data_IF_517083004798
#
_entry.id   IF_517083004798
#
_cell.length_a   1.000
_cell.length_b   1.000
_cell.length_c   1.000
_cell.angle_alpha   90.00
_cell.angle_beta   90.00
_cell.angle_gamma   90.00
#
_symmetry.space_group_name_H-M   'P 1'
#
loop_
_entity.id
_entity.type
_entity.pdbx_description
1 polymer ?
#
# COMPACT_ATOMS: atom_id res chain seq x y z
N UNK A 1 -1.69 -8.89 -30.06
CA UNK A 1 -2.87 -8.65 -30.07
C UNK A 1 -3.96 -9.89 -30.64
N UNK A 2 -3.93 -10.85 -31.33
CA UNK A 2 -4.17 -11.80 -31.94
C UNK A 2 -4.29 -12.93 -31.07
N UNK A 3 -3.70 -13.00 -30.27
CA UNK A 3 -3.49 -14.50 -28.95
C UNK A 3 -4.14 -13.65 -28.12
N UNK A 4 -4.18 -12.23 -27.54
CA UNK A 4 -5.27 -11.60 -26.03
C UNK A 4 -6.49 -11.60 -26.93
N UNK A 5 -7.03 -11.41 -28.07
CA UNK A 5 -8.27 -11.20 -28.98
C UNK A 5 -9.22 -12.86 -28.46
N UNK A 6 -8.13 -14.02 -28.82
CA UNK A 6 -8.71 -14.92 -28.61
C UNK A 6 -9.07 -15.68 -27.05
N UNK A 7 -8.72 -14.96 -26.20
CA UNK A 7 -8.59 -15.73 -24.79
C UNK A 7 -10.20 -15.24 -24.37
N UNK A 8 -9.90 -13.33 -24.84
CA UNK A 8 -11.22 -12.42 -24.49
C UNK A 8 -12.60 -13.17 -25.52
N UNK A 9 -11.99 -13.72 -26.34
CA UNK A 9 -13.66 -14.19 -27.23
C UNK A 9 -13.94 -15.71 -26.56
N UNK A 10 -12.72 -16.50 -26.06
CA UNK A 10 -13.44 -17.61 -25.37
C UNK A 10 -13.72 -17.49 -24.17
N UNK A 11 -13.65 -16.48 -23.27
CA UNK A 11 -13.90 -16.40 -21.82
C UNK A 11 -15.50 -15.44 -22.09
N UNK A 12 -15.56 -14.98 -23.42
CA UNK A 12 -17.25 -14.43 -23.93
C UNK A 12 -18.04 -16.03 -24.29
N UNK A 13 -17.59 -16.46 -24.64
CA UNK A 13 -18.42 -17.40 -25.44
C UNK A 13 -19.10 -18.40 -24.17
N UNK A 14 -17.73 -18.62 -23.27
CA UNK A 14 -18.00 -19.41 -21.72
C UNK A 14 -18.39 -19.11 -21.28
N UNK A 15 -18.75 -17.41 -21.08
CA UNK A 15 -18.99 -16.64 -19.54
C UNK A 15 -18.12 -16.97 -18.47
N UNK A 16 -17.15 -17.55 -18.80
CA UNK A 16 -16.16 -17.69 -17.71
C UNK A 16 -15.68 -16.34 -16.63
N UNK A 17 -16.03 -16.00 -15.29
CA UNK A 17 -15.81 -15.13 -14.31
C UNK A 17 -14.46 -14.79 -14.30
N UNK A 18 -13.61 -15.18 -14.48
CA UNK A 18 -12.05 -14.73 -14.64
C UNK A 18 -11.11 -15.03 -16.13
N UNK A 19 -10.44 -13.72 -15.99
CA UNK A 19 -9.61 -13.47 -17.11
C UNK A 19 -8.11 -13.20 -16.74
N UNK A 20 -7.58 -14.44 -17.03
CA UNK A 20 -5.42 -13.85 -16.93
C UNK A 20 -5.27 -13.70 -18.36
N UNK A 21 -4.53 -12.21 -18.12
CA UNK A 21 -3.57 -11.52 -19.23
C UNK A 21 -2.29 -11.36 -18.89
N UNK A 22 -1.74 -12.12 -18.01
CA UNK A 22 -0.73 -11.77 -17.49
C UNK A 22 0.63 -12.35 -18.73
N UNK A 23 1.72 -11.26 -18.71
CA UNK A 23 2.83 -11.08 -19.75
C UNK A 23 2.73 -11.37 -21.13
N UNK A 24 1.49 -10.43 -21.64
CA UNK A 24 1.11 -10.32 -22.91
C UNK A 24 1.71 -9.22 -23.51
N UNK A 25 2.57 -8.44 -22.91
CA UNK A 25 3.18 -7.10 -23.52
C UNK A 25 2.01 -5.98 -24.21
N UNK A 26 1.07 -5.56 -23.36
CA UNK A 26 -0.41 -5.29 -23.47
C UNK A 26 0.33 -3.74 -23.00
N UNK A 27 -0.49 -2.75 -23.88
CA UNK A 27 0.48 -0.96 -23.72
C UNK A 27 -0.77 -0.67 -23.31
N UNK A 28 -2.32 -0.98 -23.81
CA UNK A 28 -3.59 0.13 -23.69
C UNK A 28 -4.65 -1.14 -22.94
N UNK A 29 -4.88 -1.07 -22.37
CA UNK A 29 -6.36 -1.72 -21.95
C UNK A 29 -7.82 -1.41 -22.93
N UNK A 30 -7.35 -0.08 -23.18
CA UNK A 30 -8.46 -0.33 -24.98
C UNK A 30 -8.50 -0.79 -25.64
N UNK A 31 -7.17 -1.06 -26.15
CA UNK A 31 -7.02 -1.92 -27.46
C UNK A 31 -7.27 -3.46 -27.36
N UNK A 32 -7.93 -3.92 -26.05
CA UNK A 32 -7.77 -4.73 -26.07
C UNK A 32 -9.80 -5.24 -26.57
N UNK A 33 -9.65 -6.12 -27.64
CA UNK A 33 -11.42 -6.06 -27.87
C UNK A 33 -12.11 -6.62 -27.15
N UNK A 34 -13.41 -5.88 -26.92
CA UNK A 34 -14.42 -6.85 -25.97
C UNK A 34 -14.22 -6.68 -24.34
N UNK A 35 -12.99 -6.58 -24.12
CA UNK A 35 -12.65 -6.69 -22.77
C UNK A 35 -13.71 -5.82 -21.94
N UNK A 36 -13.60 -4.57 -22.16
CA UNK A 36 -14.87 -3.62 -21.39
C UNK A 36 -15.85 -3.69 -21.63
N UNK A 37 -16.67 -5.07 -22.44
CA UNK A 37 -17.63 -5.43 -22.18
C UNK A 37 -17.92 -6.81 -21.54
N UNK A 38 -16.88 -7.46 -20.81
CA UNK A 38 -17.46 -8.70 -20.49
C UNK A 38 -17.70 -8.41 -19.16
N UNK A 39 -19.13 -8.46 -18.46
CA UNK A 39 -19.32 -7.74 -17.47
C UNK A 39 -19.91 -8.98 -16.34
N UNK A 40 -19.66 -9.88 -17.25
CA UNK A 40 -19.61 -11.23 -16.24
C UNK A 40 -18.22 -11.52 -15.38
N UNK A 41 -17.36 -10.66 -15.68
CA UNK A 41 -15.83 -10.94 -14.99
C UNK A 41 -16.43 -10.04 -13.62
N UNK A 42 -15.28 -10.92 -12.43
CA UNK A 42 -15.29 -10.82 -11.38
C UNK A 42 -13.91 -10.68 -11.07
N UNK A 43 -12.68 -11.63 -11.52
CA UNK A 43 -11.15 -11.41 -11.56
C UNK A 43 -10.67 -11.03 -12.78
N UNK A 44 -9.93 -10.03 -13.23
CA UNK A 44 -9.06 -9.31 -13.93
C UNK A 44 -7.48 -9.51 -13.57
N UNK A 45 -6.95 -10.23 -13.84
CA UNK A 45 -5.02 -10.28 -14.15
C UNK A 45 -4.90 -9.80 -15.20
N UNK A 46 -3.74 -8.58 -14.81
CA UNK A 46 -3.29 -7.77 -16.47
C UNK A 46 -1.90 -7.30 -15.80
N UNK A 47 -1.02 -8.49 -14.88
CA UNK A 47 -0.08 -8.25 -14.43
C UNK A 47 1.21 -8.35 -15.40
N UNK A 48 2.39 -7.88 -15.00
CA UNK A 48 3.84 -7.96 -16.13
C UNK A 48 3.66 -7.73 -17.52
N UNK A 49 2.60 -6.25 -17.16
CA UNK A 49 2.30 -5.88 -18.99
C UNK A 49 2.84 -4.50 -18.90
N UNK A 50 2.90 -3.82 -20.13
CA UNK A 50 3.34 -2.57 -20.19
C UNK A 50 2.22 -1.43 -20.26
N UNK A 51 1.08 -1.67 -19.45
CA UNK A 51 -0.14 -0.90 -19.41
C UNK A 51 0.58 0.62 -19.02
N UNK A 52 -0.12 1.61 -19.39
CA UNK A 52 0.26 3.14 -19.03
C UNK A 52 -0.63 4.17 -18.25
N UNK A 53 -1.93 4.01 -18.95
CA UNK A 53 -3.32 4.39 -18.22
C UNK A 53 -4.74 3.47 -18.49
N UNK A 54 -4.80 3.32 -17.06
CA UNK A 54 -6.19 2.71 -17.13
C UNK A 54 -7.39 3.60 -17.15
N UNK A 55 -8.36 2.86 -18.16
CA UNK A 55 -9.26 3.55 -18.51
C UNK A 55 -10.37 4.01 -17.38
N UNK A 56 -11.08 4.91 -17.99
CA UNK A 56 -12.00 5.44 -17.09
C UNK A 56 -13.46 4.27 -17.12
N UNK A 57 -13.45 3.34 -18.56
CA UNK A 57 -14.24 2.19 -18.49
C UNK A 57 -13.74 1.43 -17.72
N UNK A 58 -12.71 1.00 -17.41
CA UNK A 58 -12.42 0.09 -16.32
C UNK A 58 -14.07 -0.60 -15.45
N UNK A 59 -14.62 0.48 -15.10
CA UNK A 59 -15.98 0.72 -14.13
C UNK A 59 -16.87 0.06 -14.71
N UNK A 60 -17.02 -0.13 -15.90
CA UNK A 60 -17.85 -1.16 -16.69
C UNK A 60 -18.11 -2.55 -16.42
N UNK A 61 -17.08 -2.82 -16.17
CA UNK A 61 -17.01 -4.24 -15.34
C UNK A 61 -17.50 -4.05 -13.62
N UNK A 62 -18.86 -4.05 -13.42
CA UNK A 62 -19.50 -3.58 -12.05
C UNK A 62 -19.66 -5.07 -11.25
N UNK A 63 -19.14 -6.07 -11.88
CA UNK A 63 -18.99 -7.24 -11.03
C UNK A 63 -17.59 -7.89 -10.88
N UNK A 64 -16.71 -6.86 -11.23
CA UNK A 64 -15.02 -7.14 -10.89
C UNK A 64 -14.71 -6.91 -9.13
N UNK A 65 -14.70 -8.43 -8.64
CA UNK A 65 -14.27 -7.95 -6.98
C UNK A 65 -12.49 -8.22 -7.09
N UNK A 66 -11.63 -8.51 -8.10
CA UNK A 66 -10.73 -8.72 -8.15
C UNK A 66 -9.65 -8.12 -9.24
N UNK A 67 -8.61 -6.99 -9.08
CA UNK A 67 -8.40 -6.18 -10.29
C UNK A 67 -6.66 -6.45 -9.95
N UNK A 68 -5.90 -7.11 -10.68
CA UNK A 68 -4.24 -7.31 -10.37
C UNK A 68 -3.68 -6.42 -11.93
N UNK A 69 -3.57 -5.35 -11.56
CA UNK A 69 -1.91 -4.52 -12.30
C UNK A 69 -0.91 -4.86 -12.07
N UNK A 70 -0.44 -5.53 -11.45
CA UNK A 70 0.66 -5.87 -10.89
C UNK A 70 2.15 -5.72 -11.82
N UNK A 71 2.96 -4.87 -11.10
CA UNK A 71 4.29 -4.55 -12.73
C UNK A 71 4.01 -4.25 -14.01
N UNK A 72 3.21 -3.19 -13.93
CA UNK A 72 2.84 -2.33 -15.48
C UNK A 72 3.46 -1.13 -15.20
N UNK A 73 3.11 -0.04 -16.04
CA UNK A 73 3.89 0.97 -16.30
C UNK A 73 2.84 2.19 -16.05
N UNK A 74 1.66 2.01 -14.76
CA UNK A 74 0.56 2.92 -14.91
C UNK A 74 1.12 4.34 -13.84
N UNK A 75 0.78 5.35 -14.35
CA UNK A 75 1.10 6.83 -13.75
C UNK A 75 -0.10 6.93 -12.80
N UNK A 76 -1.42 7.06 -13.45
CA UNK A 76 -2.69 7.35 -13.09
C UNK A 76 -3.25 6.88 -12.72
N UNK A 77 -4.61 6.85 -12.09
CA UNK A 77 -5.94 5.89 -12.05
C UNK A 77 -7.22 6.97 -12.20
N UNK A 78 -8.09 5.83 -12.68
CA UNK A 78 -9.25 7.00 -13.12
C UNK A 78 -9.87 7.18 -11.64
N UNK A 79 -11.19 8.43 -11.72
CA UNK A 79 -11.90 8.71 -10.68
C UNK A 79 -12.77 7.89 -10.38
N UNK A 80 -13.61 6.61 -12.13
CA UNK A 80 -14.43 6.09 -11.98
C UNK A 80 -13.74 4.56 -11.22
N UNK A 81 -12.79 4.56 -10.66
CA UNK A 81 -11.98 2.86 -9.86
C UNK A 81 -12.82 2.86 -9.09
N UNK A 82 -12.65 3.95 -7.84
CA UNK A 82 -13.20 4.01 -6.64
C UNK A 82 -15.00 3.95 -6.74
N UNK A 83 -15.46 4.24 -7.52
CA UNK A 83 -17.09 3.65 -7.99
C UNK A 83 -17.55 2.31 -8.25
N UNK A 84 -16.17 1.42 -7.95
CA UNK A 84 -16.55 -0.25 -8.74
C UNK A 84 -17.05 -0.55 -7.36
N UNK A 85 -18.51 -0.81 -7.10
CA UNK A 85 -19.35 -1.61 -6.32
C UNK A 85 -19.03 -3.03 -5.47
N UNK A 86 -18.55 -3.59 -6.20
CA UNK A 86 -17.76 -5.08 -5.84
C UNK A 86 -16.42 -5.04 -5.81
N UNK A 87 -15.65 -4.01 -6.07
CA UNK A 87 -14.25 -4.13 -5.64
C UNK A 87 -13.62 -4.44 -4.47
N UNK A 88 -12.94 -5.57 -4.41
CA UNK A 88 -12.47 -6.26 -2.74
C UNK A 88 -11.36 -5.83 -2.34
N UNK A 89 -10.06 -6.24 -3.82
CA UNK A 89 -8.52 -6.47 -3.99
C UNK A 89 -8.24 -5.52 -5.45
N UNK A 90 -7.24 -4.76 -4.75
CA UNK A 90 -7.13 -3.86 -6.00
C UNK A 90 -5.21 -3.72 -5.94
N UNK A 91 -4.17 -4.78 -6.91
CA UNK A 91 -2.75 -4.59 -6.89
C UNK A 91 -2.91 -3.84 -7.58
N UNK A 92 -2.43 -2.59 -7.43
CA UNK A 92 -1.51 -1.67 -8.11
C UNK A 92 0.46 -2.14 -8.25
N UNK A 93 0.38 -3.08 -7.34
CA UNK A 93 2.41 -2.93 -7.05
C UNK A 93 3.17 -2.48 -8.63
N UNK A 94 3.98 -2.33 -8.18
CA UNK A 94 5.28 -2.02 -9.13
C UNK A 94 4.52 -1.36 -10.10
N UNK A 95 4.21 -0.08 -9.70
CA UNK A 95 3.91 1.19 -11.62
C UNK A 95 4.61 2.24 -11.21
N UNK A 96 4.04 2.83 -11.26
CA UNK A 96 4.88 4.39 -11.74
C UNK A 96 3.52 5.55 -10.64
N UNK A 97 2.88 5.02 -10.20
CA UNK A 97 2.00 6.04 -9.17
C UNK A 97 2.49 7.09 -8.70
N UNK A 98 2.47 8.43 -8.57
CA UNK A 98 2.81 9.61 -8.06
C UNK A 98 1.83 9.89 -7.19
N UNK A 99 0.73 10.06 -7.87
CA UNK A 99 -0.88 10.50 -7.08
C UNK A 99 -1.94 9.29 -7.34
N UNK A 100 -2.78 9.30 -6.78
CA UNK A 100 -4.04 8.76 -6.41
C UNK A 100 -5.29 9.92 -6.59
N UNK A 101 -6.44 9.91 -7.28
CA UNK A 101 -7.39 10.30 -7.64
C UNK A 101 -8.31 11.08 -6.62
N UNK A 102 -8.88 12.09 -7.03
CA UNK A 102 -9.40 12.88 -5.62
C UNK A 102 -10.91 11.90 -5.85
N UNK A 103 -11.31 11.61 -4.63
CA UNK A 103 -12.19 10.54 -3.65
C UNK A 103 -11.96 9.42 -4.02
N UNK A 104 -10.29 8.76 -3.92
CA UNK A 104 -9.55 7.44 -3.95
C UNK A 104 -10.71 6.70 -3.00
N UNK A 105 -10.77 7.00 -1.47
CA UNK A 105 -11.45 6.72 -0.36
C UNK A 105 -12.97 6.11 -0.68
N UNK A 106 -13.67 6.02 -1.85
CA UNK A 106 -15.18 6.04 -1.78
C UNK A 106 -15.89 4.75 -2.17
N UNK A 107 -14.32 4.01 -1.95
CA UNK A 107 -14.66 2.09 -2.76
C UNK A 107 -15.60 1.64 -1.54
N UNK A 108 -16.82 1.22 -2.06
CA UNK A 108 -17.68 0.47 -1.19
C UNK A 108 -17.35 -0.60 -0.23
N UNK A 109 -16.49 -1.62 -0.79
CA UNK A 109 -16.05 -3.11 -0.45
C UNK A 109 -14.87 -2.90 -0.58
N UNK A 110 -13.56 -2.44 -0.54
CA UNK A 110 -12.41 -2.67 -0.61
C UNK A 110 -11.70 -2.94 0.55
N UNK A 111 -10.80 -4.45 0.61
CA UNK A 111 -10.88 -4.62 1.79
C UNK A 111 -9.00 -4.97 1.74
N UNK A 112 -8.36 -5.10 0.51
CA UNK A 112 -6.88 -5.37 -0.03
C UNK A 112 -7.11 -4.16 -0.84
N UNK A 113 -5.72 -3.61 -0.78
CA UNK A 113 -4.99 -1.87 -1.67
C UNK A 113 -3.73 -2.00 -1.64
N UNK A 114 -3.09 -2.77 -2.46
CA UNK A 114 -1.42 -2.99 -2.36
C UNK A 114 -0.90 -1.61 -3.76
N UNK A 115 0.16 -1.08 -3.06
CA UNK A 115 0.34 0.19 -3.86
C UNK A 115 1.95 0.08 -4.04
N UNK A 116 2.30 -0.93 -3.39
CA UNK A 116 4.20 -1.51 -3.10
C UNK A 116 4.67 -1.19 -3.97
N UNK A 117 5.70 -0.56 -4.21
CA UNK A 117 6.97 -0.03 -5.36
C UNK A 117 6.28 0.92 -6.62
N UNK A 118 6.25 1.98 -5.85
CA UNK A 118 5.68 3.04 -6.73
C UNK A 118 6.26 4.62 -5.94
N UNK A 119 5.75 5.62 -6.76
CA UNK A 119 6.19 6.99 -6.29
C UNK A 119 5.54 7.73 -5.51
N UNK A 120 4.95 7.28 -4.16
CA UNK A 120 3.49 8.16 -3.73
C UNK A 120 4.74 8.50 -2.61
N UNK A 121 3.78 9.55 -1.98
CA UNK A 121 4.10 10.65 -0.70
C UNK A 121 3.26 10.73 0.28
N UNK A 122 3.30 11.18 1.21
CA UNK A 122 2.23 12.14 2.39
C UNK A 122 1.24 12.62 1.74
N UNK A 123 1.55 13.65 0.72
CA UNK A 123 0.72 14.68 -0.32
C UNK A 123 -0.47 13.58 -0.94
N UNK A 124 0.02 12.21 -1.20
CA UNK A 124 -1.12 11.24 -1.88
C UNK A 124 -1.96 11.13 -1.09
N UNK A 125 -1.72 10.60 0.11
CA UNK A 125 -2.90 10.37 0.94
C UNK A 125 -3.49 11.49 1.12
N UNK A 126 -4.65 11.87 0.67
CA UNK A 126 -5.26 12.76 1.06
C UNK A 126 -6.61 12.56 2.18
N UNK A 127 -7.41 13.46 2.86
CA UNK A 127 -8.21 13.08 4.06
C UNK A 127 -9.47 12.25 3.43
N UNK A 128 -9.85 11.95 2.41
CA UNK A 128 -10.82 11.01 1.22
C UNK A 128 -10.31 9.65 1.90
N UNK A 129 -8.86 9.55 1.70
CA UNK A 129 -8.12 7.89 1.65
C UNK A 129 -8.76 7.49 3.01
N UNK A 130 -9.27 8.12 3.93
CA UNK A 130 -9.31 7.56 5.26
C UNK A 130 -10.51 7.12 5.93
N UNK A 131 -11.42 7.10 5.00
CA UNK A 131 -12.82 7.46 4.99
C UNK A 131 -13.36 5.62 4.63
N UNK A 132 -12.05 5.34 4.38
CA UNK A 132 -12.15 3.55 3.46
C UNK A 132 -12.48 2.82 5.12
N UNK A 133 -13.38 2.54 5.23
CA UNK A 133 -13.74 1.71 6.72
C UNK A 133 -13.96 0.37 6.06
N UNK A 134 -13.68 -0.43 4.71
CA UNK A 134 -13.87 -1.78 5.21
C UNK A 134 -12.38 -2.23 4.89
N UNK A 135 -11.17 -1.38 4.95
CA UNK A 135 -9.92 -1.57 4.23
C UNK A 135 -9.27 -2.80 5.72
N UNK A 136 -8.80 -3.67 5.12
CA UNK A 136 -7.92 -4.45 6.24
C UNK A 136 -6.30 -4.71 5.65
N UNK A 137 -6.54 -4.43 4.60
CA UNK A 137 -4.62 -4.76 4.09
C UNK A 137 -4.11 -3.09 3.58
N UNK A 138 -3.34 -2.70 3.87
CA UNK A 138 -3.05 -1.62 2.85
C UNK A 138 -1.08 -1.74 3.38
N UNK A 139 -1.01 -1.78 2.02
CA UNK A 139 0.64 -1.85 1.28
C UNK A 139 0.92 -1.05 0.24
N UNK A 140 1.71 -0.29 1.27
CA UNK A 140 2.66 0.79 0.76
C UNK A 140 4.29 0.87 0.52
N UNK A 141 4.65 -0.56 1.26
CA UNK A 141 6.17 -0.41 1.06
C UNK A 141 6.61 0.27 -0.26
N UNK A 142 8.30 0.34 -0.13
CA UNK A 142 9.08 1.01 -0.89
C UNK A 142 8.55 2.39 -2.00
N UNK A 143 8.07 2.90 -1.62
CA UNK A 143 7.56 4.41 -2.15
C UNK A 143 8.23 5.51 -1.23
N UNK A 144 7.86 6.79 -1.09
CA UNK A 144 8.65 7.60 -0.86
C UNK A 144 8.27 8.69 0.53
N UNK A 145 7.38 7.99 1.45
CA UNK A 145 6.91 8.17 2.74
C UNK A 145 7.73 8.74 3.08
N UNK A 146 8.04 10.28 4.05
CA UNK A 146 8.73 10.50 5.27
C UNK A 146 7.79 10.78 6.36
N UNK A 147 6.87 10.69 6.54
CA UNK A 147 5.58 10.91 7.19
C UNK A 147 4.54 10.03 6.62
N UNK A 148 3.63 9.45 7.63
CA UNK A 148 2.18 8.95 7.65
C UNK A 148 1.70 10.46 8.26
N UNK A 149 -0.07 10.53 7.54
CA UNK A 149 -0.92 11.70 8.21
C UNK A 149 -1.35 10.50 9.73
N UNK A 150 -1.83 11.57 10.48
CA UNK A 150 -2.73 10.97 11.43
C UNK A 150 -3.84 10.43 11.49
N UNK A 151 -4.40 10.84 10.47
CA UNK A 151 -5.71 10.08 9.85
C UNK A 151 -5.65 8.54 9.43
N UNK A 152 -4.35 7.85 9.54
CA UNK A 152 -3.87 6.53 9.23
C UNK A 152 -4.94 5.86 10.66
N UNK A 153 -5.03 6.68 11.36
CA UNK A 153 -6.09 5.88 12.65
C UNK A 153 -7.27 6.19 12.51
N UNK A 154 -7.92 6.63 11.48
CA UNK A 154 -9.61 6.58 10.95
C UNK A 154 -9.61 4.85 10.23
N UNK A 155 -8.19 4.48 9.65
CA UNK A 155 -8.47 3.46 9.24
C UNK A 155 -9.28 1.97 10.06
N UNK A 156 -10.22 1.99 11.06
CA UNK A 156 -10.51 1.14 12.17
C UNK A 156 -10.26 -0.07 12.25
N UNK A 157 -10.81 -1.15 10.85
CA UNK A 157 -10.58 -2.21 9.96
C UNK A 157 -9.26 -3.06 10.05
N UNK A 158 -8.40 -2.18 9.69
CA UNK A 158 -7.18 -2.21 9.18
C UNK A 158 -6.12 -3.46 10.22
N UNK A 159 -6.09 -4.58 9.70
CA UNK A 159 -5.18 -5.84 10.21
C UNK A 159 -3.62 -5.57 9.93
N UNK A 160 -3.54 -5.13 8.43
CA UNK A 160 -2.28 -5.41 7.74
C UNK A 160 -1.59 -3.90 7.50
N UNK A 161 -0.56 -3.08 7.87
CA UNK A 161 -0.20 -2.01 7.43
C UNK A 161 1.45 -2.18 7.24
N UNK A 162 1.98 -2.25 5.78
CA UNK A 162 2.85 -2.61 5.03
C UNK A 162 3.49 -0.98 4.81
N UNK A 163 4.73 -0.52 4.93
CA UNK A 163 5.45 0.73 4.99
C UNK A 163 6.80 0.40 4.74
N UNK A 164 7.44 -0.53 4.86
CA UNK A 164 8.70 -1.44 4.79
C UNK A 164 9.60 -0.11 3.49
N UNK A 165 10.69 0.40 3.48
CA UNK A 165 11.45 0.52 2.80
C UNK A 165 11.13 2.46 2.05
N UNK A 166 10.37 3.12 2.93
CA UNK A 166 10.19 4.24 2.79
C UNK A 166 11.33 4.95 3.47
N UNK A 167 11.25 6.26 3.63
CA UNK A 167 12.21 7.42 3.90
C UNK A 167 11.56 7.83 5.43
N UNK A 168 10.71 7.06 6.58
CA UNK A 168 10.10 7.70 7.37
C UNK A 168 10.73 7.42 8.56
N UNK A 169 10.39 9.02 9.43
CA UNK A 169 11.45 9.51 10.07
C UNK A 169 10.65 9.41 11.65
N UNK A 170 9.53 9.27 11.45
CA UNK A 170 8.23 8.93 12.80
C UNK A 170 7.09 8.30 12.11
N UNK A 171 6.80 7.43 13.25
CA UNK A 171 5.43 6.86 13.36
C UNK A 171 4.48 8.20 13.68
N UNK A 172 2.90 8.49 13.63
CA UNK A 172 1.95 8.84 13.99
C UNK A 172 1.47 8.03 15.45
N UNK A 173 1.32 8.93 16.84
CA UNK A 173 0.90 8.29 17.67
C UNK A 173 -0.84 7.81 17.72
N UNK A 174 -1.68 8.12 16.37
CA UNK A 174 -2.53 7.82 16.39
C UNK A 174 -2.84 6.38 15.60
N UNK A 175 -1.04 6.03 15.23
CA UNK A 175 -1.15 4.61 14.91
C UNK A 175 -1.71 3.13 15.92
N UNK A 176 -1.58 3.88 17.70
CA UNK A 176 -2.50 3.53 18.32
C UNK A 176 -3.96 3.02 17.97
N UNK A 177 -4.81 3.69 17.43
CA UNK A 177 -5.68 3.76 17.38
C UNK A 177 -6.40 2.51 16.53
N UNK A 178 -5.74 1.42 15.94
CA UNK A 178 -5.45 0.77 15.05
C UNK A 178 -5.64 -0.72 16.00
N UNK A 179 -6.63 -0.75 16.74
CA UNK A 179 -6.86 -1.68 17.34
C UNK A 179 -6.63 -3.20 16.99
N UNK A 180 -7.09 -3.23 15.24
CA UNK A 180 -7.41 -4.52 14.71
C UNK A 180 -6.21 -4.84 14.11
N UNK A 181 -5.04 -4.25 14.02
CA UNK A 181 -3.63 -4.49 13.68
C UNK A 181 -3.09 -5.76 13.68
N UNK A 182 -2.63 -6.29 13.33
CA UNK A 182 -2.30 -7.75 13.62
C UNK A 182 -0.71 -7.74 12.56
N UNK A 183 -0.39 -7.30 12.09
CA UNK A 183 0.58 -7.31 11.05
C UNK A 183 1.11 -5.76 10.34
N UNK A 184 2.47 -5.42 11.43
CA UNK A 184 3.10 -4.21 11.14
C UNK A 184 4.83 -4.27 10.66
N UNK A 185 4.84 -3.68 9.03
CA UNK A 185 6.24 -3.72 8.93
C UNK A 185 6.30 -2.06 8.78
N UNK A 186 7.31 -1.62 9.24
CA UNK A 186 8.00 -0.74 9.23
C UNK A 186 9.87 -1.06 8.90
N UNK A 187 10.07 -1.97 8.43
CA UNK A 187 11.36 -2.26 8.71
C UNK A 187 11.93 -1.80 7.34
N UNK A 188 13.49 -1.44 7.28
CA UNK A 188 14.10 -0.30 5.88
C UNK A 188 13.57 1.33 6.31
N UNK A 189 13.36 1.80 7.24
CA UNK A 189 12.62 3.59 7.31
C UNK A 189 14.39 3.71 8.24
N UNK A 190 14.14 5.57 8.46
CA UNK A 190 14.70 6.00 9.11
C UNK A 190 14.39 6.53 10.58
N UNK A 191 13.27 5.36 11.63
CA UNK A 191 12.87 5.92 12.61
C UNK A 191 13.87 5.65 13.61
N UNK A 192 13.91 6.60 14.59
CA UNK A 192 14.94 6.73 15.93
C UNK A 192 13.96 5.80 17.15
N UNK A 193 12.70 6.57 17.00
CA UNK A 193 11.59 6.25 18.30
C UNK A 193 10.50 5.61 17.36
N UNK A 194 9.52 4.68 18.41
CA UNK A 194 8.21 4.02 18.16
C UNK A 194 7.20 5.36 19.12
N UNK A 195 6.53 5.51 18.69
CA UNK A 195 5.24 6.44 19.67
C UNK A 195 4.33 5.46 20.46
N UNK A 196 4.92 5.97 21.78
CA UNK A 196 4.10 4.51 23.31
C UNK A 196 2.33 4.41 22.80
N UNK A 197 2.11 5.00 22.10
CA UNK A 197 1.04 4.43 21.41
C UNK A 197 0.67 3.21 20.89
N UNK A 198 1.60 3.08 20.43
CA UNK A 198 2.15 1.75 19.59
C UNK A 198 1.62 0.64 20.74
N UNK A 199 2.42 0.47 22.12
CA UNK A 199 2.14 -0.05 23.23
C UNK A 199 0.43 -0.40 23.56
N UNK A 200 -0.39 0.69 22.94
CA UNK A 200 -1.73 0.23 23.40
C UNK A 200 -2.26 -1.47 22.54
N UNK A 201 -1.44 -1.61 21.52
CA UNK A 201 -2.49 -2.40 20.15
C UNK A 201 -1.47 -3.66 21.38
N UNK A 202 -2.52 -4.57 20.93
CA UNK A 202 -2.29 -6.32 20.89
C UNK A 202 -1.01 -6.62 20.12
N UNK A 203 -0.08 -6.64 20.02
CA UNK A 203 1.09 -6.42 18.65
C UNK A 203 2.14 -7.69 19.78
N UNK A 204 2.33 -8.60 20.47
CA UNK A 204 2.54 -9.59 21.51
C UNK A 204 2.10 -11.12 21.46
N UNK A 205 0.80 -11.47 20.51
CA UNK A 205 0.08 -12.41 20.23
C UNK A 205 1.40 -12.81 18.98
N UNK A 206 1.25 -14.49 19.35
CA UNK A 206 1.87 -14.94 18.52
C UNK A 206 0.90 -15.26 16.92
N UNK A 207 -0.17 -14.82 17.03
CA UNK A 207 -0.97 -14.01 15.80
C UNK A 207 -0.18 -12.78 15.24
N UNK A 208 0.25 -12.51 15.86
CA UNK A 208 1.32 -11.11 15.04
C UNK A 208 2.27 -10.62 14.68
N UNK A 209 2.69 -10.19 13.38
CA UNK A 209 3.93 -9.98 12.97
C UNK A 209 4.15 -8.54 13.13
N UNK A 210 5.47 -8.39 13.42
CA UNK A 210 6.13 -6.86 13.36
C UNK A 210 7.62 -6.79 12.73
N UNK A 211 8.09 -6.29 12.10
CA UNK A 211 8.67 -6.46 11.12
C UNK A 211 9.52 -5.01 11.08
N UNK A 212 10.61 -4.32 12.04
CA UNK A 212 11.05 -3.44 12.20
C UNK A 212 12.75 -3.23 11.91
N UNK A 213 13.49 -3.77 11.42
CA UNK A 213 14.56 -4.10 11.29
C UNK A 213 14.84 -2.97 10.47
N UNK A 214 16.67 -2.82 10.06
CA UNK A 214 16.94 -1.91 9.15
C UNK A 214 16.22 -0.13 9.14
N UNK A 215 16.43 0.18 10.75
CA UNK A 215 16.39 1.66 10.97
C UNK A 215 17.01 2.10 12.17
N UNK A 216 17.46 3.11 11.92
CA UNK A 216 18.38 3.70 12.76
C UNK A 216 18.34 4.47 14.58
N UNK A 217 17.48 3.10 14.69
CA UNK A 217 16.74 2.97 16.09
C UNK A 217 18.22 3.80 17.24
N UNK A 218 17.77 4.59 18.31
CA UNK A 218 18.77 4.86 19.70
C UNK A 218 18.54 3.66 20.40
N UNK A 219 19.82 3.62 20.89
CA UNK A 219 20.77 2.82 21.87
C UNK A 219 19.34 1.45 22.26
N UNK A 220 18.61 2.68 23.29
CA UNK A 220 17.71 1.50 23.97
C UNK A 220 16.58 0.57 23.39
N UNK A 221 16.23 1.56 22.37
CA UNK A 221 15.50 0.09 20.90
C UNK A 221 16.09 -0.44 20.70
N UNK A 222 17.46 -0.25 20.15
CA UNK A 222 18.19 -1.21 19.48
C UNK A 222 18.97 -2.96 20.71
N UNK A 223 18.91 -2.29 21.80
CA UNK A 223 19.12 -3.02 22.26
C UNK A 223 18.35 -4.35 23.25
N UNK A 224 16.78 -3.65 22.99
CA UNK A 224 15.89 -4.49 23.60
C UNK A 224 15.45 -5.37 21.75
N UNK A 225 15.69 -4.32 20.51
CA UNK A 225 15.29 -5.54 19.71
C UNK A 225 16.30 -6.56 18.99
N UNK A 226 17.71 -6.39 19.76
CA UNK A 226 17.79 -7.84 19.97
C UNK A 226 17.29 -8.87 20.64
N UNK A 227 16.98 -8.98 21.68
CA UNK A 227 16.36 -10.28 22.58
C UNK A 227 15.28 -10.21 21.71
N UNK A 228 14.38 -9.55 20.92
CA UNK A 228 12.73 -9.37 20.41
C UNK A 228 12.12 -8.24 20.03
N UNK A 229 11.14 -8.22 18.90
CA UNK A 229 10.01 -7.39 19.21
C UNK A 229 9.44 -7.30 20.40
N UNK A 230 9.20 -8.38 20.93
CA UNK A 230 8.35 -8.19 22.19
C UNK A 230 8.51 -7.39 23.15
N UNK A 231 9.90 -7.41 23.37
CA UNK A 231 10.54 -6.67 24.39
C UNK A 231 10.87 -5.24 23.96
N UNK A 232 10.57 -5.13 22.71
CA UNK A 232 10.48 -3.28 22.24
C UNK A 232 8.64 -3.13 22.64
N UNK A 233 8.15 -3.77 22.40
CA UNK A 233 6.42 -3.43 22.33
C UNK A 233 6.51 -3.40 23.60
N UNK A 234 6.85 -4.64 24.78
CA UNK A 234 6.92 -4.27 26.11
C UNK A 234 7.82 -3.08 26.99
N UNK A 235 9.02 -2.82 26.50
CA UNK A 235 9.76 -1.38 26.83
C UNK A 235 8.80 -0.14 26.17
N UNK A 236 8.28 0.10 25.66
CA UNK A 236 7.37 1.03 24.82
C UNK A 236 6.17 1.40 25.75
N UNK A 237 5.93 0.75 26.38
CA UNK A 237 4.66 0.87 27.38
C UNK A 237 5.68 1.09 28.63
N UNK A 238 6.93 1.40 28.65
CA UNK A 238 6.93 1.45 30.63
C UNK A 238 7.13 2.81 30.93
N UNK A 239 6.83 3.72 31.74
CA UNK A 239 7.23 5.12 31.94
C UNK A 239 8.27 5.84 31.86
N UNK A 240 9.20 4.65 32.30
CA UNK A 240 11.24 5.34 31.69
C UNK A 240 10.89 5.73 30.19
N UNK A 241 10.25 4.63 29.34
CA UNK A 241 10.50 5.10 27.80
C UNK A 241 9.73 6.33 27.72
N UNK A 242 8.34 6.30 28.19
CA UNK A 242 7.28 7.84 27.78
C UNK A 242 8.38 8.95 28.42
N UNK A 243 9.20 8.70 29.29
CA UNK A 243 9.77 9.84 29.80
C UNK A 243 11.19 10.34 28.62
N UNK A 244 11.53 9.04 27.68
CA UNK A 244 12.96 9.32 26.96
C UNK A 244 12.12 9.66 25.97
N UNK A 245 10.91 9.24 25.13
CA UNK A 245 10.13 9.50 23.94
C UNK A 245 9.69 11.04 23.81
N UNK A 246 9.24 11.41 25.05
CA UNK A 246 9.21 13.18 25.96
C UNK A 246 10.12 13.74 25.49
N UNK A 247 11.31 13.49 26.49
CA UNK A 247 12.54 14.26 26.15
C UNK A 247 13.14 14.53 24.76
N UNK A 248 13.24 13.17 23.88
CA UNK A 248 13.60 13.30 22.32
C UNK A 248 12.97 14.22 21.75
N UNK A 249 11.94 13.88 21.32
CA UNK A 249 10.86 15.03 20.81
C UNK A 249 10.78 16.20 20.83
N UNK A 250 11.26 16.45 21.89
CA UNK A 250 11.18 17.85 22.42
C UNK A 250 13.27 17.91 21.90
N UNK A 251 14.14 17.99 22.09
CA UNK A 251 15.01 17.67 21.32
C UNK A 251 15.06 17.59 19.77
N UNK A 252 15.25 18.86 19.13
CA UNK A 252 14.88 19.31 17.22
C UNK A 252 16.46 18.58 16.87
N UNK A 253 16.40 16.86 16.89
CA UNK A 253 17.44 16.41 16.42
C UNK A 253 16.98 16.96 15.00
N UNK A 254 17.80 16.59 13.74
CA UNK A 254 17.25 16.48 12.47
C UNK A 254 17.92 15.22 12.18
N UNK A 255 16.20 15.06 11.50
CA UNK A 255 16.08 12.78 10.92
C UNK A 255 16.74 12.18 10.88
N UNK A 256 17.73 11.54 10.76
CA UNK A 256 18.45 10.47 10.03
C UNK A 256 19.10 10.62 8.56
N UNK A 257 19.90 10.85 7.96
CA UNK A 257 20.16 11.40 6.55
C UNK A 257 19.09 10.06 5.62
N UNK A 258 18.62 10.19 4.38
CA UNK A 258 18.38 9.52 3.54
C UNK A 258 19.34 8.30 3.09
N UNK A 259 18.90 6.93 3.22
CA UNK A 259 19.48 5.94 3.22
C UNK A 259 20.15 5.23 1.50
N UNK A 260 18.65 5.31 0.60
CA UNK A 260 18.36 4.74 -0.68
C UNK A 260 18.57 6.13 -1.48
N UNK A 261 19.30 6.41 -2.79
CA UNK A 261 18.76 6.87 -3.63
C UNK A 261 17.56 6.33 -4.49
N UNK A 262 16.65 6.38 -4.23
CA UNK A 262 15.62 6.20 -4.57
C UNK A 262 15.18 7.02 -6.63
N UNK A 263 16.22 7.54 -6.63
CA UNK A 263 16.46 7.88 -8.43
C UNK A 263 16.63 6.45 -9.00
N UNK A 264 17.00 5.62 -8.83
CA UNK A 264 17.26 4.54 -9.35
C UNK A 264 16.01 3.69 -9.86
N UNK A 265 15.12 3.86 -8.86
CA UNK A 265 13.84 2.77 -8.86
C UNK A 265 13.43 2.55 -10.22
N UNK A 266 13.13 1.36 -10.08
CA UNK A 266 12.34 0.91 -12.04
C UNK A 266 10.76 1.90 -12.11
N UNK A 267 9.92 1.91 -11.26
CA UNK A 267 9.41 2.94 -11.16
C UNK A 267 9.77 4.68 -11.57
N UNK A 268 10.38 5.29 -11.56
CA UNK A 268 11.56 6.92 -12.05
C UNK A 268 12.11 6.16 -13.32
N UNK A 269 12.52 5.29 -14.07
CA UNK A 269 13.20 5.10 -15.12
C UNK A 269 12.00 5.41 -16.00
N UNK A 270 12.29 6.33 -17.10
CA UNK A 270 11.58 6.46 -18.13
C UNK A 270 12.44 5.57 -19.31
N UNK A 271 11.54 5.09 -20.22
CA UNK A 271 11.77 4.12 -21.16
C UNK A 271 12.65 5.47 -22.49
N UNK A 272 13.33 4.85 -22.83
CA UNK A 272 14.38 5.82 -23.58
C UNK A 272 13.37 4.85 -24.95
N UNK A 273 12.73 5.77 -25.53
CA UNK A 273 11.85 5.61 -26.56
C UNK A 273 12.09 3.98 -27.32
#
# INVERSE_FOLDING_TARGET
MAKVKKVVDEARETKYPELDLVDRGITSIEEIPGLLSLTNLTRLTLSHNKIRVVPASIANLYNLEILTLFNNHIEELPTSISTMAKLRILNLGMNRLSCLPRGFGAFPVLEVLDLTYNNLNERTLSTNFFIMDTLRALYLGDNEFERLPPQIGELKNLQILSVRENDLIELPKEIGQLTRLRELHIQGNRLTLLPPELGNLDLMSHRCVVRMDDNPWVAPIADQLEVGVTHVIEYIRSETYKYVYGRNTQNTLSPPPKKSDKSKKISKKRDHN
#
